data_IF_812792743136
#
_entry.id   IF_812792743136
#
_cell.length_a   1.000
_cell.length_b   1.000
_cell.length_c   1.000
_cell.angle_alpha   90.00
_cell.angle_beta   90.00
_cell.angle_gamma   90.00
#
_symmetry.space_group_name_H-M   'P 1'
#
loop_
_entity.id
_entity.type
_entity.pdbx_description
1 polymer ?
#
# COMPACT_ATOMS: atom_id res chain seq x y z
N UNK A 1 28.49 0.48 13.29
CA UNK A 1 27.53 0.70 13.09
C UNK A 1 26.78 1.44 12.30
N UNK A 2 26.94 1.12 10.46
CA UNK A 2 25.68 1.87 9.66
C UNK A 2 24.79 2.44 10.14
N UNK A 3 24.21 3.91 9.95
CA UNK A 3 23.36 4.73 10.36
C UNK A 3 22.48 4.38 8.35
N UNK A 4 21.88 3.63 8.44
CA UNK A 4 20.66 3.75 6.82
C UNK A 4 19.84 4.69 7.46
N UNK A 5 19.35 5.35 5.88
CA UNK A 5 18.39 6.00 6.42
C UNK A 5 17.08 5.17 5.43
N UNK A 6 15.83 5.81 5.98
CA UNK A 6 14.65 4.80 5.58
C UNK A 6 14.17 5.89 4.25
N UNK A 7 13.64 5.25 3.45
CA UNK A 7 12.60 6.40 2.31
C UNK A 7 12.10 7.12 2.90
N UNK A 8 11.24 7.26 3.70
CA UNK A 8 10.64 8.70 4.27
C UNK A 8 11.23 9.81 4.72
N UNK A 9 12.80 9.28 5.34
CA UNK A 9 13.84 10.71 5.55
C UNK A 9 14.20 11.23 4.69
N UNK A 10 14.52 10.08 3.25
CA UNK A 10 14.98 10.72 2.04
C UNK A 10 13.82 11.46 1.44
N UNK A 11 12.28 11.05 1.55
CA UNK A 11 11.74 12.22 0.86
C UNK A 11 11.51 13.02 1.73
N UNK A 12 11.89 13.39 2.98
CA UNK A 12 11.93 14.59 3.89
C UNK A 12 12.82 15.66 3.41
N UNK A 13 14.36 14.99 3.37
CA UNK A 13 15.11 15.56 2.47
C UNK A 13 14.78 16.46 1.07
N UNK A 14 13.96 15.56 0.23
CA UNK A 14 13.79 16.20 -0.70
C UNK A 14 12.48 17.34 -1.02
N UNK A 15 11.48 17.02 0.31
CA UNK A 15 10.97 18.05 0.45
C UNK A 15 11.73 19.32 1.01
N UNK A 16 12.60 18.77 1.58
CA UNK A 16 13.53 20.77 2.33
C UNK A 16 14.16 20.53 1.09
N UNK A 17 14.76 20.08 0.11
CA UNK A 17 15.21 20.72 -1.24
C UNK A 17 14.28 21.71 -2.15
N UNK A 18 12.85 21.04 -2.15
CA UNK A 18 11.80 21.91 -2.86
C UNK A 18 11.57 23.26 -2.13
N UNK A 19 11.32 22.99 -0.81
CA UNK A 19 11.39 24.35 -0.65
C UNK A 19 12.34 25.39 -0.44
N UNK A 20 13.44 25.18 -0.19
CA UNK A 20 14.64 25.77 -0.60
C UNK A 20 14.87 25.96 -2.19
N UNK A 21 14.26 25.46 -2.96
CA UNK A 21 13.66 25.89 -4.36
C UNK A 21 14.93 25.17 -5.43
N UNK A 22 15.49 24.40 -5.01
CA UNK A 22 16.98 23.14 -5.48
C UNK A 22 15.86 22.42 -7.04
N UNK A 23 16.42 22.97 -8.03
CA UNK A 23 16.56 21.96 -9.14
C UNK A 23 16.52 20.53 -8.76
N UNK A 24 15.90 19.66 -9.67
CA UNK A 24 16.01 18.26 -9.63
C UNK A 24 17.58 17.63 -9.52
N UNK A 25 18.42 18.40 -10.40
CA UNK A 25 19.52 17.45 -10.18
C UNK A 25 20.44 18.04 -9.26
N UNK A 26 19.99 19.18 -8.80
CA UNK A 26 20.92 19.76 -7.67
C UNK A 26 20.85 18.62 -6.49
N UNK A 27 19.27 18.76 -5.51
CA UNK A 27 18.80 17.71 -4.78
C UNK A 27 19.11 16.17 -5.37
N UNK A 28 19.27 15.27 -6.45
CA UNK A 28 19.64 14.49 -6.84
C UNK A 28 21.54 14.13 -6.38
N UNK A 29 22.26 15.41 -6.70
CA UNK A 29 23.67 15.36 -6.85
C UNK A 29 24.08 15.45 -4.72
N UNK A 30 23.41 16.28 -4.58
CA UNK A 30 23.74 16.62 -3.28
C UNK A 30 23.34 15.14 -2.55
N UNK A 31 22.30 14.65 -2.68
CA UNK A 31 21.87 12.87 -2.06
C UNK A 31 23.01 12.04 -1.84
N UNK A 32 23.86 11.76 -3.32
CA UNK A 32 24.02 11.06 -3.99
C UNK A 32 25.67 11.38 -3.78
N UNK A 33 25.95 12.60 -3.69
CA UNK A 33 27.31 12.81 -2.59
C UNK A 33 27.38 12.50 -1.15
N UNK A 34 26.11 13.11 -0.53
CA UNK A 34 26.04 12.93 1.61
C UNK A 34 25.73 10.80 1.41
N UNK A 35 25.52 10.17 0.42
CA UNK A 35 24.16 9.11 0.61
C UNK A 35 24.85 7.79 -0.03
N UNK A 36 25.63 8.48 -1.07
CA UNK A 36 26.63 7.74 -2.02
C UNK A 36 25.19 6.21 -2.98
N UNK A 37 25.83 4.60 -2.64
CA UNK A 37 24.60 3.76 -2.85
C UNK A 37 23.42 3.92 -2.18
N UNK A 38 23.26 4.80 -1.18
CA UNK A 38 22.13 4.74 -0.16
C UNK A 38 20.72 5.79 -0.82
N UNK A 39 21.77 6.71 -1.62
CA UNK A 39 20.59 7.34 -1.80
C UNK A 39 19.95 7.42 -3.06
N UNK A 40 18.37 7.62 -3.00
CA UNK A 40 17.31 7.32 -4.10
C UNK A 40 17.76 7.91 -5.38
N UNK A 41 16.76 6.58 -6.42
CA UNK A 41 17.03 6.88 -7.60
C UNK A 41 17.01 8.56 -8.05
N UNK A 42 17.51 8.49 -9.54
CA UNK A 42 17.23 10.03 -9.99
C UNK A 42 15.28 10.24 -10.41
N UNK A 43 14.72 9.41 -10.78
CA UNK A 43 13.63 9.03 -10.75
C UNK A 43 12.59 9.21 -9.86
N UNK A 44 13.45 8.61 -8.73
CA UNK A 44 12.49 8.69 -7.37
C UNK A 44 12.77 10.34 -6.79
N UNK A 45 13.86 10.75 -7.36
CA UNK A 45 13.79 12.66 -6.60
C UNK A 45 12.71 13.53 -7.59
N UNK A 46 13.17 12.91 -8.49
CA UNK A 46 12.00 13.66 -9.99
C UNK A 46 10.40 13.69 -9.41
N UNK A 47 10.05 12.09 -8.99
CA UNK A 47 8.68 11.60 -8.89
C UNK A 47 8.39 12.48 -7.42
N UNK A 48 9.26 12.41 -6.42
CA UNK A 48 8.47 13.04 -5.09
C UNK A 48 8.78 14.82 -5.33
N UNK A 49 9.87 15.13 -6.22
CA UNK A 49 9.73 16.56 -6.43
C UNK A 49 8.54 17.58 -7.67
N UNK A 50 8.00 16.19 -8.18
CA UNK A 50 6.63 16.39 -9.08
C UNK A 50 5.62 16.50 -8.14
N UNK A 51 5.36 15.36 -7.12
CA UNK A 51 4.21 15.50 -6.03
C UNK A 51 4.06 16.63 -5.63
N UNK A 52 5.52 17.21 -4.97
CA UNK A 52 5.69 18.44 -4.40
C UNK A 52 5.04 19.56 -5.29
N UNK A 53 5.42 19.74 -6.17
CA UNK A 53 4.95 20.95 -7.10
C UNK A 53 3.48 20.63 -7.21
N UNK A 54 2.97 19.88 -6.73
CA UNK A 54 1.38 19.53 -6.44
C UNK A 54 0.65 19.76 -5.25
N UNK A 55 1.73 20.22 -4.25
CA UNK A 55 0.97 20.58 -3.19
C UNK A 55 0.67 19.41 -1.97
N UNK A 56 1.29 18.09 -3.01
CA UNK A 56 1.09 16.86 -2.21
C UNK A 56 2.20 16.79 -1.19
N UNK A 57 2.49 16.87 0.35
CA UNK A 57 3.13 16.76 1.37
C UNK A 57 3.11 15.45 2.24
N UNK A 58 2.98 14.15 1.68
CA UNK A 58 2.47 13.32 2.59
C UNK A 58 3.72 12.28 2.15
N UNK A 59 4.63 12.80 2.80
CA UNK A 59 6.62 11.87 2.81
C UNK A 59 5.81 10.41 3.42
N UNK A 60 4.99 9.97 4.10
CA UNK A 60 4.67 8.75 4.47
C UNK A 60 3.52 8.04 3.09
N UNK A 61 4.20 6.56 2.89
CA UNK A 61 3.46 5.54 2.37
C UNK A 61 2.11 5.68 2.85
N UNK A 62 1.08 6.05 1.47
CA UNK A 62 0.04 6.06 1.95
C UNK A 62 -0.39 4.12 2.43
N UNK A 63 -1.69 3.94 3.16
CA UNK A 63 -1.56 2.58 3.63
C UNK A 63 -1.86 1.87 2.12
N UNK A 64 -1.55 0.96 2.08
CA UNK A 64 -1.45 0.02 0.45
C UNK A 64 -3.38 -0.74 0.82
N UNK A 65 -3.56 0.03 -0.08
CA UNK A 65 -4.32 -0.64 -0.60
C UNK A 65 -4.52 -2.09 -1.16
N UNK A 66 -4.79 -2.96 -0.36
CA UNK A 66 -4.56 -4.43 -1.34
C UNK A 66 -5.63 -4.50 -2.48
N UNK A 67 -5.00 -5.09 -3.55
CA UNK A 67 -6.10 -5.16 -4.60
C UNK A 67 -7.32 -6.22 -4.27
N UNK A 68 -8.30 -5.65 -4.09
CA UNK A 68 -9.49 -6.04 -3.80
C UNK A 68 -9.81 -6.90 -4.68
N UNK A 69 -9.47 -8.59 -4.95
CA UNK A 69 -10.04 -9.51 -5.65
C UNK A 69 -11.23 -8.98 -6.21
N UNK A 70 -11.55 -8.94 -7.74
CA UNK A 70 -12.57 -8.53 -8.49
C UNK A 70 -13.74 -9.46 -8.38
N UNK A 71 -13.61 -10.40 -7.93
CA UNK A 71 -14.91 -11.31 -7.54
C UNK A 71 -15.53 -10.92 -5.73
N UNK A 72 -14.80 -10.11 -4.85
CA UNK A 72 -15.45 -9.23 -3.90
C UNK A 72 -16.49 -8.38 -4.16
N UNK A 73 -18.03 -8.09 -4.14
CA UNK A 73 -18.60 -7.16 -4.25
C UNK A 73 -19.51 -7.29 -2.85
N UNK A 74 -19.94 -6.42 -2.97
CA UNK A 74 -21.00 -6.35 -1.57
C UNK A 74 -21.97 -7.10 -1.13
N UNK A 75 -22.61 -8.04 -2.47
CA UNK A 75 -23.58 -9.47 -2.83
C UNK A 75 -22.49 -10.50 -2.45
N UNK A 76 -21.40 -10.62 -3.06
CA UNK A 76 -20.37 -11.92 -2.19
C UNK A 76 -20.26 -11.74 -0.91
N UNK A 77 -20.04 -10.72 0.18
CA UNK A 77 -19.61 -10.25 1.66
C UNK A 77 -20.96 -10.54 1.75
N UNK A 78 -21.92 -9.82 1.51
CA UNK A 78 -23.21 -10.61 2.39
C UNK A 78 -24.15 -11.96 2.37
N UNK A 79 -23.77 -12.45 1.18
CA UNK A 79 -23.81 -14.39 1.03
C UNK A 79 -22.93 -14.91 2.29
N UNK A 80 -21.90 -14.60 1.96
CA UNK A 80 -20.80 -15.51 2.59
C UNK A 80 -21.05 -14.67 4.13
N UNK A 81 -21.49 -14.12 4.69
CA UNK A 81 -22.05 -13.62 6.24
C UNK A 81 -23.26 -14.86 6.63
N UNK A 82 -24.25 -14.47 5.48
CA UNK A 82 -25.42 -15.31 5.75
C UNK A 82 -24.98 -16.80 6.26
N UNK A 83 -24.40 -17.56 5.00
CA UNK A 83 -23.49 -18.79 5.32
C UNK A 83 -23.19 -18.75 6.53
N UNK A 84 -21.99 -17.95 6.79
CA UNK A 84 -21.65 -18.16 8.57
C UNK A 84 -22.44 -18.27 9.41
N UNK A 85 -23.31 -16.79 9.37
CA UNK A 85 -24.45 -16.66 10.49
C UNK A 85 -25.74 -18.06 10.68
N UNK A 86 -25.56 -18.68 9.35
CA UNK A 86 -26.61 -19.77 9.64
C UNK A 86 -26.11 -21.00 10.26
N UNK A 87 -24.61 -21.84 9.49
CA UNK A 87 -23.74 -22.26 9.71
C UNK A 87 -22.41 -21.97 10.26
N UNK A 88 -22.23 -21.67 11.79
CA UNK A 88 -20.46 -21.21 11.64
C UNK A 88 -19.75 -22.17 11.70
N UNK A 89 -20.16 -23.28 11.43
CA UNK A 89 -18.54 -24.42 11.03
C UNK A 89 -18.88 -24.78 9.48
N UNK A 90 -19.36 -24.32 8.88
CA UNK A 90 -19.49 -24.61 7.26
C UNK A 90 -18.73 -24.32 6.75
N UNK A 91 -17.63 -25.45 5.89
CA UNK A 91 -16.67 -25.39 5.54
C UNK A 91 -16.07 -24.55 4.46
N UNK A 92 -14.76 -24.26 3.73
CA UNK A 92 -14.51 -23.20 2.38
C UNK A 92 -14.90 -23.80 1.55
N UNK A 93 -14.96 -25.31 1.40
CA UNK A 93 -15.71 -26.15 0.32
C UNK A 93 -16.65 -25.75 -0.18
N UNK A 94 -18.01 -25.90 1.19
CA UNK A 94 -18.98 -25.81 1.17
C UNK A 94 -19.51 -24.13 0.51
N UNK A 95 -18.65 -22.95 0.99
CA UNK A 95 -19.52 -21.81 0.57
C UNK A 95 -19.15 -22.09 -0.53
N UNK A 96 -17.43 -21.97 -1.10
CA UNK A 96 -17.22 -22.60 -2.78
C UNK A 96 -18.46 -22.86 -3.38
N UNK A 97 -18.74 -23.97 -3.21
CA UNK A 97 -20.09 -25.00 -3.48
C UNK A 97 -21.20 -23.88 -3.93
N UNK A 98 -21.43 -23.35 -3.13
CA UNK A 98 -23.28 -22.79 -2.92
C UNK A 98 -22.61 -20.76 -3.36
N UNK A 99 -21.32 -20.73 -3.53
CA UNK A 99 -21.77 -19.34 -4.02
C UNK A 99 -20.92 -19.45 -5.25
N UNK A 100 -19.91 -20.45 -5.69
CA UNK A 100 -19.40 -20.22 -7.24
C UNK A 100 -18.11 -19.19 -6.76
N UNK A 101 -17.63 -19.19 -5.39
CA UNK A 101 -16.32 -17.84 -5.52
C UNK A 101 -15.26 -18.85 -5.46
N UNK A 102 -14.31 -18.17 -5.24
CA UNK A 102 -12.41 -19.60 -4.91
C UNK A 102 -12.58 -19.40 -3.14
N UNK A 103 -11.93 -20.19 -2.69
CA UNK A 103 -11.02 -19.97 -1.50
C UNK A 103 -10.60 -19.04 -1.08
N UNK A 104 -9.85 -18.36 -1.65
CA UNK A 104 -9.15 -17.53 -1.95
C UNK A 104 -10.29 -15.82 -1.67
N UNK A 105 -11.07 -16.01 -2.27
CA UNK A 105 -11.76 -14.94 -2.17
C UNK A 105 -12.93 -15.22 -0.62
N UNK A 106 -13.11 -16.08 -0.43
CA UNK A 106 -14.13 -16.41 0.80
C UNK A 106 -12.87 -16.06 1.76
N UNK A 107 -11.88 -16.36 2.55
CA UNK A 107 -10.94 -16.21 2.92
C UNK A 107 -10.68 -14.61 3.16
N UNK A 108 -10.59 -14.00 1.88
CA UNK A 108 -10.48 -12.27 2.65
C UNK A 108 -11.68 -11.63 2.96
N UNK A 109 -12.76 -12.22 2.26
CA UNK A 109 -14.26 -11.99 3.34
C UNK A 109 -14.67 -11.81 4.30
N UNK A 110 -13.88 -13.19 4.62
CA UNK A 110 -14.17 -13.46 6.42
C UNK A 110 -13.19 -12.63 7.07
N UNK A 111 -11.74 -12.55 6.70
CA UNK A 111 -10.44 -11.84 7.42
C UNK A 111 -11.00 -10.55 7.40
N UNK A 112 -11.11 -9.62 5.84
CA UNK A 112 -10.55 -8.22 5.45
C UNK A 112 -12.20 -7.55 5.53
N UNK A 113 -12.71 -8.33 5.33
CA UNK A 113 -14.48 -7.65 5.40
C UNK A 113 -15.34 -7.91 6.55
N UNK A 114 -15.51 -8.69 6.87
CA UNK A 114 -16.11 -9.72 7.87
C UNK A 114 -15.15 -9.78 9.34
N UNK A 115 -14.16 -9.74 9.35
CA UNK A 115 -13.49 -9.37 10.44
C UNK A 115 -13.61 -10.85 12.02
N UNK A 116 -13.75 -11.91 10.90
CA UNK A 116 -14.22 -12.87 11.39
C UNK A 116 -12.86 -14.20 11.36
N UNK A 117 -13.22 -15.13 12.92
CA UNK A 117 -12.11 -16.28 12.51
C UNK A 117 -12.87 -17.90 12.31
N UNK A 118 -12.38 -18.37 11.35
CA UNK A 118 -12.77 -19.39 10.58
C UNK A 118 -11.86 -20.52 10.43
#
# INVERSE_FOLDING_TARGET
MSFQLSREQFRTMILYDWKIGLTYKDSHGRLVQAWGEQAPSDHTVFNWLREFQRDNFIVKDAPRSGHPSTSVNEQTIDAVRKIIEDDPHSTYQQIENILGISSTAINSIIHDYLNLRK
#
